data_IF_284753964225
#
_entry.id   IF_284753964225
#
_cell.length_a   1.000
_cell.length_b   1.000
_cell.length_c   1.000
_cell.angle_alpha   90.00
_cell.angle_beta   90.00
_cell.angle_gamma   90.00
#
_symmetry.space_group_name_H-M   'P 1'
#
loop_
_entity.id
_entity.type
_entity.pdbx_description
1 polymer ?
#
# COMPACT_ATOMS: atom_id res chain seq x y z
N UNK A 1 -24.60 16.16 17.26
CA UNK A 1 -23.43 15.30 16.22
C UNK A 1 -24.37 15.89 15.28
N UNK A 2 -23.07 16.74 14.36
CA UNK A 2 -23.06 17.33 13.16
C UNK A 2 -22.47 15.72 12.16
N UNK A 3 -23.36 16.05 11.71
CA UNK A 3 -22.96 14.50 10.41
C UNK A 3 -22.54 14.93 9.23
N UNK A 4 -21.85 15.30 8.24
CA UNK A 4 -21.26 15.77 6.93
C UNK A 4 -21.02 14.71 6.42
N UNK A 5 -21.53 14.24 5.24
CA UNK A 5 -20.58 13.23 4.21
C UNK A 5 -19.26 13.76 3.37
N UNK A 6 -18.39 13.45 3.61
CA UNK A 6 -17.12 14.05 2.90
C UNK A 6 -16.68 13.04 1.86
N UNK A 7 -16.07 13.46 0.82
CA UNK A 7 -16.05 12.73 -0.71
C UNK A 7 -14.29 13.43 -1.11
N UNK A 8 -13.34 12.96 -0.57
CA UNK A 8 -12.02 12.60 -1.64
C UNK A 8 -10.81 12.28 -1.10
N UNK A 9 -10.18 11.46 -1.30
CA UNK A 9 -8.79 11.22 -1.18
C UNK A 9 -7.44 11.68 -2.03
N UNK A 10 -8.15 12.21 -3.10
CA UNK A 10 -6.83 12.81 -4.03
C UNK A 10 -5.51 13.47 -3.67
N UNK A 11 -6.24 14.20 -2.29
CA UNK A 11 -4.69 14.75 -1.81
C UNK A 11 -4.39 14.63 -0.18
N UNK A 12 -4.68 13.25 -0.01
CA UNK A 12 -4.01 12.53 1.24
C UNK A 12 -2.54 12.58 1.02
N UNK A 13 -2.65 14.22 1.72
CA UNK A 13 -1.02 14.35 1.83
C UNK A 13 -0.27 13.68 3.15
N UNK A 14 -0.80 12.12 3.68
CA UNK A 14 0.35 11.50 4.64
C UNK A 14 -1.26 11.25 5.76
N UNK A 15 -0.43 10.22 6.31
CA UNK A 15 -0.90 10.00 7.77
C UNK A 15 0.13 10.02 8.62
N UNK A 16 -0.37 11.51 9.63
CA UNK A 16 0.54 11.25 10.74
C UNK A 16 -0.23 10.55 11.76
N UNK A 17 0.33 9.90 12.93
CA UNK A 17 -0.03 8.74 13.49
C UNK A 17 -1.70 9.01 14.43
N UNK A 18 -2.47 8.46 13.98
CA UNK A 18 -3.74 8.71 14.61
C UNK A 18 -4.84 9.44 13.68
N UNK A 19 -4.25 10.10 12.31
CA UNK A 19 -5.11 11.20 11.45
C UNK A 19 -4.98 10.70 10.02
N UNK A 20 -6.18 10.77 9.04
CA UNK A 20 -6.06 10.59 7.90
C UNK A 20 -6.61 12.18 7.25
N UNK A 21 -6.02 12.69 5.62
CA UNK A 21 -6.52 14.08 5.07
C UNK A 21 -7.36 13.17 4.03
N UNK A 22 -8.47 13.72 4.43
CA UNK A 22 -9.64 12.94 3.10
C UNK A 22 -9.87 14.41 2.40
N UNK A 23 -9.64 14.75 1.43
CA UNK A 23 -9.36 16.14 0.33
C UNK A 23 -8.81 17.07 1.14
N UNK A 24 -9.29 17.97 1.56
CA UNK A 24 -8.33 19.35 2.60
C UNK A 24 -8.63 19.32 3.96
N UNK A 25 -9.60 18.41 4.39
CA UNK A 25 -9.39 18.21 6.30
C UNK A 25 -8.96 16.90 6.45
N UNK A 26 -8.18 17.08 7.56
CA UNK A 26 -7.61 16.18 8.32
C UNK A 26 -8.68 15.45 9.64
N UNK A 27 -8.70 14.31 9.10
CA UNK A 27 -9.84 13.07 10.54
C UNK A 27 -8.62 12.55 11.24
N UNK A 28 -9.14 12.45 12.83
CA UNK A 28 -8.60 11.64 13.84
C UNK A 28 -9.91 10.74 13.34
N UNK A 29 -8.83 9.15 13.48
CA UNK A 29 -10.04 8.26 13.82
C UNK A 29 -9.63 6.98 14.56
N UNK A 30 -10.52 6.23 15.30
CA UNK A 30 -10.23 5.11 16.06
C UNK A 30 -10.03 3.57 16.14
N UNK A 31 -10.16 4.27 14.67
CA UNK A 31 -10.35 2.08 13.63
C UNK A 31 -9.57 2.74 12.51
N UNK A 32 -8.10 2.25 12.29
CA UNK A 32 -6.68 2.38 11.25
C UNK A 32 -6.97 1.54 10.02
N UNK A 33 -8.68 0.98 10.22
CA UNK A 33 -8.50 0.30 8.50
C UNK A 33 -9.20 1.25 7.55
N UNK A 34 -9.47 2.72 7.71
CA UNK A 34 -9.43 3.85 6.83
C UNK A 34 -8.38 4.34 5.91
N UNK A 35 -6.78 4.08 6.54
CA UNK A 35 -5.76 3.65 5.79
C UNK A 35 -5.72 2.88 4.49
N UNK A 36 -6.26 2.08 4.46
CA UNK A 36 -6.69 0.52 3.59
C UNK A 36 -6.69 1.48 2.21
N UNK A 37 -7.44 2.20 2.35
CA UNK A 37 -8.05 3.16 1.32
C UNK A 37 -7.65 4.38 0.86
N UNK A 38 -6.31 4.67 1.47
CA UNK A 38 -5.65 5.62 0.32
C UNK A 38 -5.65 5.89 -0.82
N UNK A 39 -5.65 6.90 -1.63
CA UNK A 39 -5.65 7.24 -3.08
C UNK A 39 -7.15 6.85 -3.39
N UNK A 40 -8.27 6.23 -2.62
CA UNK A 40 -9.90 5.84 -2.25
C UNK A 40 -10.80 6.57 -2.62
N UNK A 41 -12.09 6.85 -3.76
CA UNK A 41 -12.39 8.12 -2.98
C UNK A 41 -13.58 7.64 -2.19
N UNK A 42 -13.95 8.45 -0.69
CA UNK A 42 -14.74 8.18 0.44
C UNK A 42 -15.50 9.37 0.66
N UNK A 43 -16.94 8.48 0.86
CA UNK A 43 -17.90 9.35 1.93
C UNK A 43 -17.24 8.82 3.15
N UNK A 44 -17.21 10.06 4.25
CA UNK A 44 -16.43 9.78 5.27
C UNK A 44 -17.99 10.79 6.58
N UNK A 45 -18.21 10.34 7.56
CA UNK A 45 -19.00 11.01 8.40
C UNK A 45 -18.35 10.58 9.58
N UNK A 46 -18.41 11.93 9.88
CA UNK A 46 -17.63 12.02 11.47
C UNK A 46 -18.09 13.21 12.40
N UNK A 47 -17.38 13.49 13.90
CA UNK A 47 -17.94 14.10 14.35
C UNK A 47 -17.20 15.23 14.43
N UNK A 48 -18.08 16.47 14.85
CA UNK A 48 -16.94 17.96 15.21
C UNK A 48 -17.04 18.00 16.61
N UNK A 49 -15.73 17.75 17.48
CA UNK A 49 -15.94 18.80 18.52
C UNK A 49 -14.91 20.03 18.72
N UNK A 50 -15.23 21.13 18.88
CA UNK A 50 -14.18 22.47 18.86
C UNK A 50 -13.05 22.13 17.87
N UNK A 51 -13.32 21.72 16.70
CA UNK A 51 -12.60 22.17 15.20
C UNK A 51 -12.13 20.87 15.34
N UNK A 52 -11.87 20.03 16.08
CA UNK A 52 -11.44 18.18 16.13
C UNK A 52 -12.39 17.80 15.43
N UNK A 53 -11.97 16.94 14.72
CA UNK A 53 -12.79 15.81 13.26
C UNK A 53 -12.38 14.56 13.37
N UNK A 54 -13.38 13.99 14.06
CA UNK A 54 -13.26 12.32 14.33
C UNK A 54 -13.85 11.62 13.26
N UNK A 55 -13.35 10.02 12.43
CA UNK A 55 -14.12 9.57 11.65
C UNK A 55 -14.56 8.60 13.01
N UNK A 56 -16.02 8.60 12.41
CA UNK A 56 -17.63 7.51 12.66
C UNK A 56 -17.26 6.57 11.98
N UNK A 57 -17.14 6.58 10.71
CA UNK A 57 -17.89 5.57 9.42
C UNK A 57 -17.27 6.35 8.10
N UNK A 58 -17.12 5.24 7.30
CA UNK A 58 -16.89 5.81 6.01
C UNK A 58 -17.31 4.70 5.22
N UNK A 59 -17.68 5.00 3.82
CA UNK A 59 -17.62 4.43 2.76
C UNK A 59 -17.43 4.27 1.43
N UNK A 60 -16.66 3.62 1.23
CA UNK A 60 -16.17 3.51 -0.38
C UNK A 60 -16.85 3.74 -1.47
N UNK A 61 -16.74 4.52 -1.78
CA UNK A 61 -17.52 5.15 -3.24
C UNK A 61 -17.56 3.93 -4.42
N UNK A 62 -18.73 3.40 -4.79
CA UNK A 62 -19.10 2.29 -5.88
C UNK A 62 -18.79 2.90 -7.40
N UNK A 63 -17.88 4.37 -7.27
CA UNK A 63 -17.38 4.90 -8.64
C UNK A 63 -15.88 5.05 -9.38
N UNK A 64 -15.42 4.17 -7.90
CA UNK A 64 -13.72 4.16 -8.11
C UNK A 64 -13.81 2.97 -8.66
N UNK A 65 -12.74 2.84 -9.83
CA UNK A 65 -12.56 1.90 -10.92
C UNK A 65 -11.30 1.56 -10.21
N UNK A 66 -10.93 0.40 -9.69
CA UNK A 66 -9.46 0.30 -9.13
C UNK A 66 -8.68 -1.06 -9.74
N UNK A 67 -7.87 -1.29 -10.59
CA UNK A 67 -6.87 -2.16 -11.51
C UNK A 67 -6.18 -2.60 -10.59
N UNK A 68 -5.88 -3.72 -10.13
CA UNK A 68 -4.19 -4.44 -9.76
C UNK A 68 -3.62 -5.17 -10.22
N UNK A 69 -2.58 -4.95 -10.63
CA UNK A 69 -1.27 -5.45 -11.58
C UNK A 69 -0.56 -6.14 -11.16
N UNK A 70 -0.27 -7.10 -10.93
CA UNK A 70 0.93 -7.66 -10.36
C UNK A 70 2.09 -7.44 -10.89
N UNK A 71 3.73 -7.37 -10.33
CA UNK A 71 4.63 -7.30 -10.80
C UNK A 71 5.11 -7.56 -12.58
N UNK A 72 4.87 -9.13 -12.11
CA UNK A 72 5.05 -9.53 -13.40
C UNK A 72 4.54 -9.57 -14.29
N UNK A 73 3.18 -9.17 -14.48
CA UNK A 73 2.30 -8.53 -15.47
C UNK A 73 3.13 -7.22 -16.15
N UNK A 74 3.57 -6.74 -15.65
CA UNK A 74 4.18 -5.32 -15.97
C UNK A 74 5.16 -5.30 -17.06
N UNK A 75 4.30 -4.69 -17.93
CA UNK A 75 5.66 -4.79 -19.25
C UNK A 75 6.48 -3.34 -19.43
N UNK A 76 5.90 -2.04 -19.06
CA UNK A 76 7.01 -1.18 -19.14
C UNK A 76 6.35 0.10 -18.52
N UNK A 77 6.51 1.25 -18.22
CA UNK A 77 5.92 2.26 -18.12
C UNK A 77 6.77 3.36 -18.47
N UNK A 78 5.99 4.72 -19.17
CA UNK A 78 6.49 5.41 -20.02
C UNK A 78 5.65 6.75 -20.32
N UNK A 79 5.83 8.04 -20.33
CA UNK A 79 5.05 9.32 -20.38
C UNK A 79 3.87 8.87 -19.92
N UNK A 80 3.65 8.56 -18.34
CA UNK A 80 2.83 8.13 -17.39
C UNK A 80 1.82 7.28 -18.36
N UNK A 81 1.98 6.35 -19.06
CA UNK A 81 1.64 5.39 -19.57
C UNK A 81 1.93 3.99 -19.00
N UNK A 82 1.13 3.42 -18.25
CA UNK A 82 1.42 1.84 -17.78
C UNK A 82 0.74 0.70 -18.87
N UNK A 83 2.07 0.16 -19.61
CA UNK A 83 1.28 -1.26 -20.26
C UNK A 83 1.80 -2.03 -19.66
N UNK A 84 0.80 -3.10 -19.23
CA UNK A 84 0.74 -4.24 -18.94
C UNK A 84 -0.07 -5.75 -19.48
N UNK A 85 -0.05 -6.86 -19.10
CA UNK A 85 -0.34 -8.13 -19.63
C UNK A 85 -1.82 -8.46 -18.57
N UNK A 86 -2.88 -8.47 -19.63
CA UNK A 86 -3.96 -9.12 -18.79
C UNK A 86 -3.41 -10.76 -18.00
N UNK A 87 -4.02 -10.98 -16.86
CA UNK A 87 -3.48 -12.49 -16.18
C UNK A 87 -4.95 -13.11 -17.22
N UNK A 88 -4.35 -14.49 -17.76
CA UNK A 88 -4.96 -15.78 -18.66
C UNK A 88 -5.18 -15.32 -20.36
N UNK A 89 -4.13 -14.12 -20.64
CA UNK A 89 -4.08 -13.82 -21.84
C UNK A 89 -2.71 -12.73 -22.11
N UNK A 90 -2.76 -13.47 -23.84
CA UNK A 90 -1.30 -12.48 -23.54
C UNK A 90 -1.81 -11.15 -24.42
N UNK A 91 -2.78 -10.60 -23.93
CA UNK A 91 -3.61 -9.19 -24.49
C UNK A 91 -2.78 -8.22 -23.39
N UNK A 92 -1.70 -7.61 -24.25
CA UNK A 92 -1.69 -6.24 -23.83
C UNK A 92 -2.52 -4.93 -23.51
N UNK A 93 -2.75 -4.47 -22.10
CA UNK A 93 -3.37 -3.23 -22.11
C UNK A 93 -2.39 -2.02 -21.56
N UNK A 94 -2.81 -1.20 -22.06
CA UNK A 94 -2.40 0.22 -21.69
C UNK A 94 -3.17 1.03 -20.79
N UNK A 95 -2.70 1.98 -19.64
CA UNK A 95 -3.59 2.48 -18.76
C UNK A 95 -3.08 4.17 -18.77
N UNK A 96 -3.36 5.17 -18.98
CA UNK A 96 -2.77 6.63 -18.72
C UNK A 96 -3.41 7.26 -17.27
N UNK A 97 -2.11 7.61 -16.84
CA UNK A 97 -2.37 8.26 -15.52
C UNK A 97 -2.17 9.75 -16.07
N UNK A 98 -2.84 10.46 -15.31
CA UNK A 98 -2.64 12.12 -14.84
C UNK A 98 -1.33 12.27 -14.42
N UNK A 99 -0.85 13.51 -15.27
CA UNK A 99 0.54 13.71 -14.81
C UNK A 99 0.72 14.54 -13.41
N UNK A 100 -0.38 15.10 -12.78
CA UNK A 100 -1.00 15.05 -11.32
C UNK A 100 -1.00 13.70 -10.11
N UNK A 101 -0.74 12.80 -10.53
CA UNK A 101 -1.45 11.05 -9.87
C UNK A 101 -0.36 11.22 -8.48
N UNK A 102 -1.32 11.09 -7.83
CA UNK A 102 -1.02 10.97 -6.11
C UNK A 102 -0.35 9.23 -6.09
N UNK A 103 0.61 9.10 -5.39
CA UNK A 103 1.72 8.15 -5.67
C UNK A 103 1.59 7.55 -4.20
N UNK A 104 0.96 6.44 -3.83
CA UNK A 104 1.42 5.74 -2.21
C UNK A 104 2.44 4.62 -2.73
N UNK A 105 3.60 4.89 -2.05
CA UNK A 105 4.82 3.74 -2.19
C UNK A 105 4.86 3.07 -0.91
N UNK A 106 4.86 1.53 -0.97
CA UNK A 106 4.97 0.85 0.13
C UNK A 106 4.14 2.05 1.50
N UNK A 107 2.87 1.97 1.53
CA UNK A 107 2.40 2.38 2.26
C UNK A 107 2.66 4.30 2.61
N UNK A 108 3.66 5.06 2.06
CA UNK A 108 3.88 6.22 2.25
C UNK A 108 3.73 7.03 0.81
N UNK A 109 3.46 8.04 1.16
CA UNK A 109 2.49 9.19 0.06
C UNK A 109 4.18 9.95 0.09
N UNK A 110 4.31 9.54 -1.81
CA UNK A 110 5.55 10.26 -2.43
C UNK A 110 5.11 11.48 -3.60
N UNK A 111 5.73 12.72 -2.88
CA UNK A 111 5.53 13.79 -4.13
C UNK A 111 6.45 13.58 -5.76
N UNK A 112 6.76 12.36 -6.03
CA UNK A 112 7.73 12.00 -7.19
C UNK A 112 7.62 10.74 -7.28
N UNK A 113 7.63 9.92 -8.21
CA UNK A 113 7.93 8.61 -8.36
C UNK A 113 9.16 8.39 -9.74
N UNK A 114 9.85 7.51 -9.49
CA UNK A 114 10.75 6.88 -11.05
C UNK A 114 9.68 5.97 -11.91
N UNK A 115 10.59 5.79 -12.95
CA UNK A 115 9.96 4.75 -13.45
C UNK A 115 10.04 3.62 -12.91
N UNK A 116 11.30 3.07 -12.10
CA UNK A 116 11.64 1.96 -11.55
C UNK A 116 10.27 1.10 -10.56
N UNK A 117 10.10 2.61 -9.28
CA UNK A 117 8.62 2.67 -8.63
C UNK A 117 7.68 1.77 -9.39
N UNK A 118 7.63 2.31 -10.46
CA UNK A 118 6.49 2.01 -11.58
C UNK A 118 6.55 0.26 -11.83
N UNK A 119 7.49 0.07 -11.88
CA UNK A 119 7.53 -1.48 -12.49
C UNK A 119 8.92 -2.24 -11.20
N UNK A 120 8.03 -2.41 -10.33
CA UNK A 120 8.81 -3.08 -9.41
C UNK A 120 9.48 -4.44 -9.78
N UNK A 121 10.04 -5.29 -9.28
CA UNK A 121 10.59 -6.70 -9.46
C UNK A 121 9.28 -7.72 -9.49
N UNK A 122 9.01 -7.41 -7.61
CA UNK A 122 8.20 -8.26 -7.12
C UNK A 122 7.18 -7.53 -6.35
N UNK A 123 5.58 -8.06 -6.25
CA UNK A 123 4.48 -6.87 -5.62
C UNK A 123 3.50 -6.67 -6.43
N UNK A 124 3.07 -5.51 -6.53
CA UNK A 124 1.77 -4.93 -6.91
C UNK A 124 1.74 -3.63 -7.12
N UNK A 125 1.11 -3.58 -8.74
CA UNK A 125 0.83 -1.61 -9.16
C UNK A 125 -0.81 -1.76 -8.70
N UNK A 126 -1.68 -0.89 -8.22
CA UNK A 126 -2.99 -0.59 -7.62
C UNK A 126 -3.22 0.58 -8.40
N UNK A 127 -3.96 0.94 -9.43
CA UNK A 127 -4.54 2.24 -10.34
C UNK A 127 -5.81 2.31 -9.93
N UNK A 128 -6.15 3.54 -9.69
CA UNK A 128 -7.14 4.05 -9.11
C UNK A 128 -7.82 5.29 -9.54
N UNK A 129 -9.25 5.04 -9.91
CA UNK A 129 -9.41 6.31 -11.08
C UNK A 129 -11.46 6.85 -10.32
N UNK A 130 -11.61 7.91 -10.25
CA UNK A 130 -12.79 8.48 -10.94
C UNK A 130 -13.86 8.10 -11.79
N UNK A 131 -14.69 7.43 -11.59
CA UNK A 131 -15.83 7.25 -12.92
C UNK A 131 -15.17 6.33 -14.18
N UNK A 132 -13.49 6.10 -14.29
CA UNK A 132 -13.18 5.36 -15.05
C UNK A 132 -12.42 5.38 -16.17
N UNK A 133 -11.78 6.74 -16.58
CA UNK A 133 -11.24 7.24 -17.51
C UNK A 133 -9.71 8.09 -17.18
N UNK A 134 -9.57 8.70 -16.10
CA UNK A 134 -8.18 9.11 -15.63
C UNK A 134 -7.74 8.47 -14.35
N UNK A 135 -6.66 8.07 -14.34
CA UNK A 135 -5.86 7.38 -13.07
C UNK A 135 -5.34 8.47 -12.37
N UNK A 136 -6.06 9.06 -11.24
CA UNK A 136 -5.67 9.98 -10.03
C UNK A 136 -5.19 9.27 -9.25
N UNK A 137 -5.10 8.20 -8.73
CA UNK A 137 -4.02 8.16 -7.56
C UNK A 137 -3.37 6.18 -8.06
N UNK A 138 -2.67 6.45 -7.35
CA UNK A 138 -1.13 4.71 -7.96
C UNK A 138 -0.69 4.40 -6.56
N UNK A 139 -1.34 3.43 -5.85
CA UNK A 139 -0.62 2.40 -5.01
C UNK A 139 -0.03 1.20 -5.15
N UNK A 140 2.08 1.65 -4.76
CA UNK A 140 2.46 1.22 -5.46
C UNK A 140 3.03 0.13 -3.79
N UNK A 141 3.52 -1.27 -4.30
CA UNK A 141 3.49 -2.44 -3.41
C UNK A 141 4.54 -2.99 -3.70
N UNK A 142 6.53 -2.54 -3.58
CA UNK A 142 7.32 -2.79 -3.76
C UNK A 142 7.99 -3.84 -2.63
N UNK A 143 8.29 -5.28 -3.46
CA UNK A 143 8.85 -6.13 -2.07
C UNK A 143 10.14 -6.77 -2.51
N UNK A 144 11.03 -6.99 -1.76
CA UNK A 144 12.21 -7.57 -1.46
C UNK A 144 12.26 -9.40 -0.77
N UNK A 145 12.64 -10.06 -1.56
CA UNK A 145 12.21 -11.62 -1.10
C UNK A 145 13.24 -12.32 -0.10
N UNK A 146 13.30 -12.58 0.76
CA UNK A 146 14.48 -13.34 1.45
C UNK A 146 13.87 -14.68 2.38
N UNK A 147 15.10 -15.72 1.81
CA UNK A 147 14.80 -16.92 2.45
C UNK A 147 15.23 -16.91 3.77
N UNK A 148 14.73 -17.79 4.43
CA UNK A 148 14.14 -17.67 5.69
C UNK A 148 15.87 -18.73 6.44
N UNK A 149 16.94 -18.02 7.13
CA UNK A 149 17.75 -19.47 7.96
C UNK A 149 17.28 -20.02 8.81
N UNK A 150 16.69 -19.24 9.93
CA UNK A 150 16.58 -19.45 11.22
C UNK A 150 15.31 -18.34 11.72
N UNK A 151 14.78 -18.69 12.56
CA UNK A 151 14.32 -17.66 13.42
C UNK A 151 14.26 -18.04 14.83
N UNK A 152 14.74 -16.83 15.76
CA UNK A 152 14.83 -16.92 17.07
C UNK A 152 13.39 -16.30 18.13
N UNK A 153 12.47 -17.36 18.42
CA UNK A 153 10.75 -16.60 18.92
C UNK A 153 11.61 -16.05 20.59
N UNK A 154 12.72 -16.56 20.96
CA UNK A 154 12.77 -15.91 22.24
C UNK A 154 13.66 -14.23 22.21
N UNK A 155 13.77 -13.82 20.87
CA UNK A 155 13.92 -12.70 20.90
C UNK A 155 14.02 -11.93 19.80
N UNK A 156 12.66 -12.29 19.53
CA UNK A 156 11.66 -11.64 18.46
C UNK A 156 12.65 -11.46 16.70
N UNK A 157 13.18 -12.70 16.20
CA UNK A 157 14.63 -11.91 15.64
C UNK A 157 14.30 -13.15 14.28
N UNK A 158 14.40 -12.39 13.21
CA UNK A 158 14.73 -13.44 11.76
C UNK A 158 15.62 -13.41 11.12
N UNK A 159 16.63 -14.38 11.06
CA UNK A 159 18.23 -14.39 10.59
C UNK A 159 17.77 -14.77 9.01
N UNK A 160 18.03 -13.99 7.84
CA UNK A 160 18.44 -14.70 6.51
C UNK A 160 19.20 -15.59 6.09
N UNK A 161 18.79 -16.13 4.66
CA UNK A 161 20.20 -15.77 4.10
C UNK A 161 20.90 -15.38 2.86
N UNK A 162 22.11 -15.31 2.76
CA UNK A 162 22.30 -13.87 1.52
C UNK A 162 22.64 -14.87 0.54
N UNK A 163 22.10 -14.15 -0.58
CA UNK A 163 22.22 -14.61 -1.90
C UNK A 163 23.97 -14.47 -2.16
N UNK A 164 24.22 -15.20 -3.48
CA UNK A 164 25.48 -15.16 -3.45
C UNK A 164 26.37 -13.90 -3.95
N UNK A 165 27.31 -13.38 -2.86
CA UNK A 165 27.84 -12.23 -2.77
C UNK A 165 27.24 -11.08 -2.10
N UNK A 166 25.93 -11.79 -1.50
CA UNK A 166 25.24 -10.75 -0.27
C UNK A 166 25.90 -10.90 0.75
N UNK A 167 25.33 -9.79 1.92
CA UNK A 167 25.24 -9.95 3.23
C UNK A 167 23.88 -10.34 4.01
N UNK A 168 24.10 -11.24 4.75
CA UNK A 168 22.69 -11.59 5.55
C UNK A 168 21.68 -10.69 5.89
N UNK A 169 20.91 -10.73 5.74
CA UNK A 169 19.93 -9.40 6.50
C UNK A 169 19.25 -10.06 7.80
N UNK A 170 19.11 -9.43 8.85
CA UNK A 170 18.91 -9.69 10.38
C UNK A 170 17.43 -9.07 10.60
N UNK A 171 16.46 -9.06 11.04
CA UNK A 171 15.52 -8.52 11.02
C UNK A 171 15.26 -9.01 12.49
N UNK A 172 15.40 -7.85 13.60
CA UNK A 172 15.34 -7.52 14.96
C UNK A 172 13.67 -7.19 14.96
N UNK A 173 12.78 -7.92 15.23
CA UNK A 173 11.38 -7.45 15.44
C UNK A 173 11.31 -7.17 16.93
N UNK A 174 11.87 -6.68 17.89
CA UNK A 174 12.08 -6.29 19.02
C UNK A 174 12.12 -4.67 19.39
N UNK A 175 12.83 -4.43 18.42
CA UNK A 175 12.83 -3.03 18.45
C UNK A 175 11.44 -2.08 18.35
N UNK A 176 10.93 -1.54 19.35
CA UNK A 176 9.78 -0.82 19.33
C UNK A 176 9.43 0.18 18.50
N UNK A 177 10.34 0.88 18.04
CA UNK A 177 10.36 1.77 16.47
C UNK A 177 9.76 0.65 15.47
N UNK A 178 9.58 -0.43 15.45
CA UNK A 178 9.38 -0.60 13.59
C UNK A 178 8.08 -1.78 14.02
N UNK A 179 7.00 -1.04 13.15
CA UNK A 179 5.83 -1.49 13.01
C UNK A 179 5.45 -2.61 12.31
N UNK A 180 5.39 -3.86 12.52
CA UNK A 180 5.11 -5.09 11.03
C UNK A 180 3.71 -5.57 11.53
N UNK A 181 3.95 -6.17 10.09
CA UNK A 181 2.65 -7.47 10.38
C UNK A 181 2.96 -8.39 9.63
N UNK A 182 2.87 -9.72 10.63
CA UNK A 182 3.11 -11.00 9.63
C UNK A 182 1.88 -11.64 8.42
N UNK A 183 2.03 -11.42 7.76
CA UNK A 183 1.12 -12.40 7.59
C UNK A 183 1.22 -13.35 5.91
N UNK A 184 0.17 -14.62 5.95
CA UNK A 184 0.49 -15.84 5.15
C UNK A 184 0.36 -14.91 3.31
N UNK A 185 0.49 -15.43 2.79
CA UNK A 185 0.19 -15.09 1.01
C UNK A 185 -1.23 -14.38 0.95
N UNK A 186 -2.37 -14.81 1.67
CA UNK A 186 -3.86 -14.37 1.63
C UNK A 186 -3.93 -13.37 2.39
N UNK A 187 -3.24 -12.55 3.20
CA UNK A 187 -3.22 -11.24 3.76
C UNK A 187 -3.87 -11.62 5.22
N UNK A 188 -3.31 -13.16 5.80
CA UNK A 188 -3.77 -13.77 6.88
C UNK A 188 -3.02 -13.48 8.22
N UNK A 189 -2.98 -13.30 8.77
CA UNK A 189 -2.44 -13.39 10.28
C UNK A 189 -1.65 -14.24 10.90
N UNK A 190 -0.38 -14.46 11.00
CA UNK A 190 0.14 -15.64 11.36
C UNK A 190 1.45 -15.75 12.51
N UNK A 191 1.64 -16.35 12.98
CA UNK A 191 2.56 -16.33 14.54
C UNK A 191 3.78 -16.27 13.82
N UNK A 192 4.95 -15.17 14.11
CA UNK A 192 6.46 -15.25 14.17
C UNK A 192 6.35 -17.26 14.31
N UNK A 193 6.57 -17.84 15.08
CA UNK A 193 6.87 -19.03 15.62
C UNK A 193 6.12 -20.28 14.03
N UNK A 194 5.20 -19.45 13.19
CA UNK A 194 5.11 -20.57 12.35
C UNK A 194 5.73 -20.52 10.90
N UNK A 195 6.39 -19.53 10.92
CA UNK A 195 7.90 -19.14 10.27
C UNK A 195 8.95 -20.15 10.02
N UNK A 196 8.90 -20.89 9.50
CA UNK A 196 10.01 -22.08 9.31
C UNK A 196 11.86 -21.57 8.76
N UNK A 197 12.49 -22.37 9.12
CA UNK A 197 13.82 -22.08 7.91
C UNK A 197 13.14 -23.15 6.61
N UNK A 198 13.62 -21.92 5.68
CA UNK A 198 13.54 -21.89 4.14
C UNK A 198 12.46 -21.49 3.45
N UNK A 199 11.32 -20.78 4.71
CA UNK A 199 10.27 -19.71 4.41
C UNK A 199 10.91 -18.51 3.33
N UNK A 200 10.12 -18.11 2.66
CA UNK A 200 10.69 -17.10 2.11
C UNK A 200 9.78 -16.11 2.46
N UNK A 201 10.09 -15.25 2.88
CA UNK A 201 9.22 -13.52 3.31
C UNK A 201 9.43 -12.59 2.86
N UNK A 202 8.72 -11.82 2.63
CA UNK A 202 9.06 -10.31 1.22
C UNK A 202 8.81 -9.47 2.51
N UNK A 203 9.39 -8.32 2.32
CA UNK A 203 9.56 -6.76 3.28
C UNK A 203 9.17 -6.02 2.07
N UNK A 204 8.76 -5.04 2.33
CA UNK A 204 8.76 -3.74 1.60
C UNK A 204 10.08 -3.23 1.14
N UNK A 205 10.24 -3.06 -0.06
CA UNK A 205 11.57 -2.56 -0.54
C UNK A 205 12.08 -0.89 0.15
#
# INVERSE_FOLDING_TARGET
>A
MRQTPYTSLYEATGCADGTVTVGDMNFYYDDGSIIDYLGYKLDVYYSEDKGERTVKAYRVSRKNEVVEIDADMIDDFDDYTLSYRVEDSDREVTKKLKNTIAVVYNGKFTGSFTKEMMTPDIGRVTLIAENGSDYTAVIIEDYIDYVVASVDNENDTIYTRAAQGEKNVIFDLSENDIDYKICDARGLDIALADIGGNSIISTAA
#
